data_IF_804025090553
#
_entry.id   IF_804025090553
#
_cell.length_a   1.000
_cell.length_b   1.000
_cell.length_c   1.000
_cell.angle_alpha   90.00
_cell.angle_beta   90.00
_cell.angle_gamma   90.00
#
_symmetry.space_group_name_H-M   'P 1'
#
loop_
_entity.id
_entity.type
_entity.pdbx_description
1 polymer ?
#
# COMPACT_ATOMS: atom_id res chain seq x y z
N UNK A 1 29.74 -7.12 -12.58
CA UNK A 1 29.20 -6.33 -11.71
C UNK A 1 28.32 -5.67 -11.91
N UNK A 2 28.93 -4.84 -12.61
CA UNK A 2 28.25 -3.45 -13.02
C UNK A 2 27.06 -3.63 -14.21
N UNK A 3 26.99 -4.82 -14.85
CA UNK A 3 25.67 -5.13 -15.66
C UNK A 3 24.67 -5.77 -14.92
N UNK A 4 24.75 -6.55 -14.35
CA UNK A 4 23.53 -7.12 -12.98
C UNK A 4 23.23 -6.54 -12.95
N UNK A 5 23.59 -5.36 -11.98
CA UNK A 5 22.93 -4.00 -11.17
C UNK A 5 22.10 -2.91 -11.98
N UNK A 6 22.20 -3.08 -13.55
CA UNK A 6 21.66 -2.09 -14.35
C UNK A 6 20.42 -2.93 -14.40
N UNK A 7 20.57 -4.25 -15.18
CA UNK A 7 19.13 -4.94 -14.90
C UNK A 7 18.40 -5.09 -13.87
N UNK A 8 18.77 -5.19 -12.87
CA UNK A 8 17.85 -5.03 -11.29
C UNK A 8 17.49 -3.94 -11.47
N UNK A 9 18.14 -2.65 -11.47
CA UNK A 9 16.85 -1.40 -11.31
C UNK A 9 16.14 -1.15 -13.02
N UNK A 10 16.48 -1.43 -13.91
CA UNK A 10 15.95 -1.69 -14.39
C UNK A 10 14.17 -1.83 -14.16
N UNK A 11 14.37 -3.39 -13.99
CA UNK A 11 13.22 -4.52 -13.49
C UNK A 11 12.68 -3.57 -12.43
N UNK A 12 13.62 -3.21 -11.19
CA UNK A 12 12.44 -2.47 -10.36
C UNK A 12 11.83 -1.07 -10.91
N UNK A 13 12.29 -0.39 -11.57
CA UNK A 13 11.50 0.79 -12.25
C UNK A 13 10.19 0.36 -12.97
N UNK A 14 10.47 -0.77 -13.46
CA UNK A 14 8.86 -1.54 -14.19
C UNK A 14 7.96 -1.43 -13.37
N UNK A 15 8.35 -2.36 -12.31
CA UNK A 15 7.40 -3.18 -11.45
C UNK A 15 7.08 -2.22 -10.13
N UNK A 16 7.81 -1.03 -10.00
CA UNK A 16 7.59 -0.06 -8.57
C UNK A 16 6.96 1.14 -8.84
N UNK A 17 6.75 1.77 -8.61
CA UNK A 17 6.24 3.06 -8.34
C UNK A 17 7.44 3.56 -7.59
N UNK A 18 8.08 3.97 -8.52
CA UNK A 18 9.80 4.49 -8.12
C UNK A 18 9.31 6.12 -8.18
N UNK A 19 10.18 7.10 -7.70
CA UNK A 19 9.75 8.04 -7.49
C UNK A 19 8.77 9.53 -7.16
N UNK A 20 7.83 8.44 -6.24
CA UNK A 20 6.41 9.07 -5.73
C UNK A 20 6.63 8.25 -4.20
N UNK A 21 6.36 9.70 -3.48
CA UNK A 21 5.76 9.29 -1.91
C UNK A 21 5.39 8.26 -1.85
N UNK A 22 6.02 7.07 -1.00
CA UNK A 22 5.86 5.79 -0.55
C UNK A 22 6.58 5.02 0.79
N UNK A 23 6.31 4.78 1.67
CA UNK A 23 6.69 3.35 2.32
C UNK A 23 7.18 2.61 1.91
N UNK A 24 7.16 2.08 1.14
CA UNK A 24 7.29 1.01 0.27
C UNK A 24 6.19 -0.49 0.36
N UNK A 25 6.36 -1.69 0.35
CA UNK A 25 5.72 -2.43 0.26
C UNK A 25 4.62 -2.39 1.47
N UNK A 26 3.49 -1.67 1.43
CA UNK A 26 2.54 -1.58 2.82
C UNK A 26 2.00 -2.95 3.42
N UNK A 27 1.77 -3.74 3.07
CA UNK A 27 1.39 -5.17 3.94
C UNK A 27 2.89 -6.44 3.50
N UNK A 28 2.72 -7.43 4.15
CA UNK A 28 3.41 -8.67 4.47
C UNK A 28 3.01 -9.60 3.60
N UNK A 29 3.40 -10.44 2.68
CA UNK A 29 3.05 -11.82 2.39
C UNK A 29 2.35 -12.76 2.85
N UNK A 30 1.43 -13.24 3.04
CA UNK A 30 0.76 -14.08 3.76
C UNK A 30 1.72 -15.51 3.47
N UNK A 31 1.17 -16.34 3.77
CA UNK A 31 2.21 -17.97 3.40
C UNK A 31 1.18 -18.22 2.32
N UNK A 32 2.55 -18.89 1.00
CA UNK A 32 1.83 -18.86 -0.22
C UNK A 32 1.39 -18.15 -1.36
N UNK A 33 1.07 -17.03 -0.63
CA UNK A 33 -0.12 -15.94 -1.10
C UNK A 33 1.11 -14.74 -1.88
N UNK A 34 0.90 -13.67 -2.77
CA UNK A 34 1.30 -12.31 -2.76
C UNK A 34 0.33 -10.93 -2.03
N UNK A 35 0.87 -10.58 -1.56
CA UNK A 35 -0.06 -9.77 -1.05
C UNK A 35 -0.74 -8.60 -2.40
N UNK A 36 0.20 -8.21 -3.17
CA UNK A 36 -0.50 -7.39 -4.13
C UNK A 36 -1.72 -7.75 -5.20
N UNK A 37 -1.36 -9.49 -5.36
CA UNK A 37 -2.34 -10.07 -5.95
C UNK A 37 -3.55 -9.84 -5.57
N UNK A 38 -3.25 -10.64 -3.98
CA UNK A 38 -4.80 -10.27 -3.24
C UNK A 38 -5.61 -8.98 -3.32
N UNK A 39 -4.72 -7.67 -3.06
CA UNK A 39 -4.68 -6.43 -2.84
C UNK A 39 -5.65 -5.86 -4.76
N UNK A 40 -4.90 -6.69 -5.75
CA UNK A 40 -5.47 -6.31 -6.69
C UNK A 40 -7.20 -7.10 -7.38
N UNK A 41 -7.05 -8.45 -6.96
CA UNK A 41 -8.22 -9.14 -7.26
C UNK A 41 -9.44 -8.59 -5.98
N UNK A 42 -8.96 -8.11 -4.83
CA UNK A 42 -10.16 -7.24 -4.04
C UNK A 42 -10.71 -5.98 -4.82
N UNK A 43 -10.01 -5.75 -6.10
CA UNK A 43 -10.36 -4.21 -6.94
C UNK A 43 -9.79 -3.09 -6.27
N UNK A 44 -8.66 -3.02 -5.42
CA UNK A 44 -8.74 -2.35 -4.70
C UNK A 44 -7.14 -1.37 -5.82
N UNK A 45 -6.90 -1.99 -6.72
CA UNK A 45 -6.03 -0.79 -7.80
C UNK A 45 -6.31 0.57 -7.93
N UNK A 46 -5.92 1.62 -7.17
CA UNK A 46 -6.02 3.08 -8.09
C UNK A 46 -7.21 3.19 -6.69
N UNK A 47 -7.64 2.72 -5.61
CA UNK A 47 -8.68 3.00 -4.84
C UNK A 47 -7.84 4.10 -3.87
N UNK A 48 -8.95 4.95 -3.61
CA UNK A 48 -7.99 6.60 -3.46
C UNK A 48 -9.29 6.71 -1.99
N UNK A 49 -8.67 7.63 -1.28
CA UNK A 49 -8.82 8.04 0.27
C UNK A 49 -8.50 9.65 0.43
N UNK A 50 -9.11 10.09 0.02
CA UNK A 50 -8.80 11.80 0.29
C UNK A 50 -7.22 11.76 -0.66
N UNK A 51 -6.48 12.11 0.09
CA UNK A 51 -5.17 12.14 -0.87
C UNK A 51 -3.91 11.11 -0.66
N UNK A 52 -4.41 10.23 -0.12
CA UNK A 52 -3.70 8.83 -0.44
C UNK A 52 -4.97 8.42 -1.42
N UNK A 53 -3.63 7.04 -2.13
CA UNK A 53 -4.23 6.06 -3.08
C UNK A 53 -3.12 4.67 -3.33
N UNK A 54 -3.72 3.63 -3.07
CA UNK A 54 -3.40 2.65 -3.99
C UNK A 54 -2.99 2.60 -5.02
N UNK A 55 -1.39 2.37 -4.95
CA UNK A 55 -0.44 2.57 -6.77
C UNK A 55 -1.37 1.71 -7.55
N UNK A 56 -1.47 2.13 -8.78
CA UNK A 56 -1.93 1.69 -10.18
C UNK A 56 -0.73 0.64 -10.69
N UNK A 57 0.37 0.64 -10.23
CA UNK A 57 1.64 0.49 -10.75
C UNK A 57 1.73 -1.34 -9.70
N UNK A 58 1.29 -0.83 -9.05
CA UNK A 58 1.63 -1.80 -7.70
C UNK A 58 1.09 -2.06 -6.43
N UNK A 59 0.15 -2.98 -6.26
CA UNK A 59 -1.18 -2.87 -5.63
C UNK A 59 -0.54 -2.95 -3.90
N UNK A 60 0.55 -3.02 -3.53
CA UNK A 60 0.86 -3.19 -2.47
C UNK A 60 1.29 -1.56 -2.38
N UNK A 61 1.67 -1.08 -2.81
CA UNK A 61 2.18 0.51 -2.42
C UNK A 61 0.79 1.15 -2.04
N UNK A 62 0.45 1.96 -0.97
CA UNK A 62 0.30 3.13 -0.77
C UNK A 62 0.68 3.91 -1.18
N UNK A 63 0.09 5.57 -2.23
CA UNK A 63 1.15 6.24 -2.63
C UNK A 63 0.16 7.54 -2.04
N UNK A 64 1.04 8.46 -1.58
CA UNK A 64 1.05 9.85 -1.19
C UNK A 64 0.54 10.73 -2.12
N UNK A 65 -0.63 11.20 -2.96
CA UNK A 65 -0.69 11.86 -3.97
C UNK A 65 -0.34 13.22 -4.33
N UNK A 66 -0.08 13.82 -3.41
CA UNK A 66 0.09 15.50 -2.82
C UNK A 66 -0.97 16.01 -1.68
N UNK A 67 0.17 15.96 -0.61
CA UNK A 67 -0.76 16.41 0.84
C UNK A 67 -1.25 15.34 1.31
N UNK A 68 -1.30 14.32 1.12
CA UNK A 68 -1.66 13.10 2.07
C UNK A 68 -1.50 13.20 3.55
N UNK A 69 -2.51 13.09 4.47
CA UNK A 69 -2.00 13.07 6.50
C UNK A 69 -1.81 11.26 6.57
N UNK A 70 -1.15 11.09 7.54
CA UNK A 70 -1.02 9.95 8.34
C UNK A 70 -2.12 9.18 8.46
N UNK A 71 -3.26 9.46 9.13
CA UNK A 71 -4.56 9.07 9.01
C UNK A 71 -4.63 8.93 7.60
N UNK A 72 -5.12 9.54 6.43
CA UNK A 72 -5.75 8.94 4.88
C UNK A 72 -5.18 7.79 4.57
N UNK A 73 -3.65 7.43 4.59
CA UNK A 73 -2.93 6.39 4.30
C UNK A 73 -3.36 5.31 5.18
N UNK A 74 -3.52 5.54 6.84
CA UNK A 74 -3.66 4.54 7.48
C UNK A 74 -4.99 3.88 6.91
N UNK A 75 -6.10 4.73 7.01
CA UNK A 75 -7.42 4.50 7.01
C UNK A 75 -7.66 3.95 5.69
N UNK A 76 -6.83 4.20 4.09
CA UNK A 76 -6.71 3.67 2.81
C UNK A 76 -6.12 2.36 3.71
N UNK A 77 -5.28 2.08 3.97
CA UNK A 77 -4.71 1.05 4.53
C UNK A 77 -5.42 -0.31 5.24
N UNK A 78 -6.46 0.36 6.17
CA UNK A 78 -7.45 -0.49 6.45
C UNK A 78 -8.67 -0.84 5.73
N UNK A 79 -8.81 0.23 4.95
CA UNK A 79 -9.98 -0.35 3.80
C UNK A 79 -9.47 -1.38 2.79
N UNK A 80 -8.19 -1.07 2.68
CA UNK A 80 -7.77 -2.54 1.83
C UNK A 80 -7.53 -3.69 2.51
N UNK A 81 -7.40 -3.48 3.87
CA UNK A 81 -7.45 -4.90 4.77
C UNK A 81 -8.60 -5.71 4.74
N UNK A 82 -9.55 -4.81 4.93
CA UNK A 82 -10.82 -4.96 4.77
C UNK A 82 -11.64 -5.92 3.61
N UNK A 83 -11.43 -5.24 2.67
CA UNK A 83 -11.63 -5.53 1.02
C UNK A 83 -10.74 -6.91 0.93
N UNK A 84 -9.49 -6.81 1.23
CA UNK A 84 -9.14 -8.21 0.78
C UNK A 84 -9.71 -9.62 1.99
N UNK A 85 -10.09 -9.67 3.18
CA UNK A 85 -10.47 -10.20 3.74
C UNK A 85 -11.59 -10.66 3.57
N UNK A 86 -12.85 -9.31 2.83
CA UNK A 86 -14.14 -9.83 2.59
C UNK A 86 -13.81 -10.60 1.05
N UNK A 87 -12.90 -11.07 0.48
CA UNK A 87 -12.94 -11.37 -1.17
C UNK A 87 -12.18 -12.57 -0.36
N UNK A 88 -11.37 -12.73 -0.22
CA UNK A 88 -10.65 -14.06 0.04
C UNK A 88 -10.31 -14.39 1.54
N UNK A 89 -11.18 -14.21 2.57
CA UNK A 89 -10.71 -14.53 3.59
C UNK A 89 -9.21 -14.28 4.71
N UNK A 90 -8.65 -13.67 3.90
CA UNK A 90 -6.97 -13.72 3.79
C UNK A 90 -6.48 -12.52 5.20
N UNK A 91 -6.62 -12.08 6.28
CA UNK A 91 -5.88 -10.68 6.88
C UNK A 91 -4.70 -10.22 6.36
N UNK A 92 -4.45 -9.32 5.80
CA UNK A 92 -3.25 -8.94 5.61
C UNK A 92 -2.64 -8.07 7.10
N UNK A 93 -1.72 -8.24 7.18
CA UNK A 93 -0.70 -7.71 8.31
C UNK A 93 0.30 -6.43 7.56
N UNK A 94 -0.07 -5.69 8.46
CA UNK A 94 1.12 -4.63 8.06
C UNK A 94 2.85 -4.50 8.49
N UNK A 95 3.49 -4.36 7.23
CA UNK A 95 4.48 -4.49 6.93
C UNK A 95 5.96 -3.17 7.34
N UNK A 96 5.10 -1.62 7.35
CA UNK A 96 5.46 -0.48 7.26
C UNK A 96 5.03 -0.49 8.93
N UNK A 97 6.08 0.03 9.66
CA UNK A 97 6.33 0.64 11.36
C UNK A 97 5.58 2.23 10.86
N UNK A 98 3.91 2.21 11.71
CA UNK A 98 3.53 3.53 12.04
C UNK A 98 4.01 4.01 13.25
N UNK A 99 3.93 4.72 13.49
CA UNK A 99 4.98 5.44 14.57
C UNK A 99 3.81 7.27 14.68
N UNK A 100 3.81 7.48 16.31
CA UNK A 100 3.22 8.31 16.33
C UNK A 100 1.91 8.18 17.44
N UNK A 101 1.35 9.23 17.58
CA UNK A 101 -0.30 9.19 18.20
C UNK A 101 -0.68 9.33 17.05
N UNK A 102 -2.97 8.47 16.66
CA UNK A 102 -3.95 8.92 16.36
C UNK A 102 -3.89 10.10 16.46
N UNK A 103 -3.96 11.15 15.54
CA UNK A 103 -4.91 12.49 15.95
C UNK A 103 -6.49 12.35 17.27
N UNK A 104 -6.30 12.79 17.96
CA UNK A 104 -7.28 12.31 18.77
C UNK A 104 -8.94 12.52 17.64
N UNK A 105 -9.67 11.82 17.69
CA UNK A 105 -10.80 11.99 16.74
C UNK A 105 -11.86 12.73 17.72
N UNK A 106 -12.28 14.22 17.48
CA UNK A 106 -12.91 15.34 17.85
C UNK A 106 -14.02 14.39 17.47
N UNK A 107 -14.84 13.72 18.35
CA UNK A 107 -15.88 13.23 17.98
C UNK A 107 -17.01 14.12 17.94
N UNK A 108 -17.36 14.32 17.14
CA UNK A 108 -18.56 15.29 16.72
C UNK A 108 -19.56 15.10 17.49
N UNK A 109 -19.98 15.66 18.66
CA UNK A 109 -21.44 15.91 19.39
C UNK A 109 -22.04 15.59 18.54
#
# INVERSE_FOLDING_TARGET
ITGRMAAIREERERSQPLRVATGGSTFKNPPGEKAWRLIDAAGCRGLRHGRAMVSEKHCNFLVNTGGATAAEIEELGEMVRARVEAHSGITLSWEIHRVGRAAAREEAA
#
